data_IF_129739908529
#
_entry.id   IF_129739908529
#
_cell.length_a   1.000
_cell.length_b   1.000
_cell.length_c   1.000
_cell.angle_alpha   90.00
_cell.angle_beta   90.00
_cell.angle_gamma   90.00
#
_symmetry.space_group_name_H-M   'P 1'
#
loop_
_entity.id
_entity.type
_entity.pdbx_description
1 polymer ?
#
# COMPACT_ATOMS: atom_id res chain seq x y z
N UNK A 1 17.67 -18.03 50.29
CA UNK A 1 16.49 -18.07 49.45
C UNK A 1 16.26 -17.22 48.50
N UNK A 2 17.17 -17.04 47.31
CA UNK A 2 17.60 -16.02 46.50
C UNK A 2 16.50 -15.72 45.55
N UNK A 3 15.94 -14.65 45.77
CA UNK A 3 14.65 -14.05 44.87
C UNK A 3 14.59 -14.31 43.35
N UNK A 4 14.19 -15.05 42.81
CA UNK A 4 15.06 -15.34 41.16
C UNK A 4 13.97 -13.67 41.21
N UNK A 5 14.78 -12.99 40.50
CA UNK A 5 14.60 -12.12 39.60
C UNK A 5 14.67 -12.53 38.75
N UNK A 6 13.22 -12.84 37.71
CA UNK A 6 12.80 -13.04 36.31
C UNK A 6 13.34 -11.63 35.71
N UNK A 7 14.63 -11.59 35.11
CA UNK A 7 14.66 -10.36 34.13
C UNK A 7 13.56 -10.58 33.31
N UNK A 8 12.66 -9.63 32.94
CA UNK A 8 11.42 -10.39 31.92
C UNK A 8 12.46 -9.25 31.00
N UNK A 9 12.33 -10.44 29.53
CA UNK A 9 13.07 -9.84 28.40
C UNK A 9 12.70 -7.99 28.39
N UNK A 10 13.45 -7.08 28.17
CA UNK A 10 13.17 -5.69 28.12
C UNK A 10 12.30 -6.05 26.35
N UNK A 11 11.10 -6.08 26.81
CA UNK A 11 9.93 -5.97 25.41
C UNK A 11 10.36 -4.51 24.62
N UNK A 12 11.35 -4.45 23.54
CA UNK A 12 12.23 -3.12 22.95
C UNK A 12 10.55 -2.44 22.75
N UNK A 13 10.32 -1.11 23.82
CA UNK A 13 9.35 -0.84 23.49
C UNK A 13 8.21 -0.53 21.95
N UNK A 14 8.93 -0.61 20.88
CA UNK A 14 8.88 -0.77 19.50
C UNK A 14 7.88 -2.18 18.95
N UNK A 15 7.80 -3.14 20.05
CA UNK A 15 7.68 -4.34 19.51
C UNK A 15 5.80 -4.51 20.16
N UNK A 16 5.44 -3.70 20.70
CA UNK A 16 3.94 -3.05 21.06
C UNK A 16 3.19 -2.82 19.69
N UNK A 17 2.11 -3.59 19.67
CA UNK A 17 1.13 -2.73 18.50
C UNK A 17 0.79 -1.21 19.23
N UNK A 18 0.83 -1.16 20.24
CA UNK A 18 -0.03 -0.03 20.98
C UNK A 18 0.51 1.39 19.89
N UNK A 19 -0.41 2.63 19.86
CA UNK A 19 -0.49 3.03 19.12
C UNK A 19 0.74 4.43 20.07
N UNK A 20 2.10 4.10 19.75
CA UNK A 20 3.09 5.55 19.42
C UNK A 20 3.31 6.86 18.84
N UNK A 21 3.49 8.02 19.29
CA UNK A 21 3.43 9.25 18.98
C UNK A 21 4.81 9.01 17.52
N UNK A 22 5.30 8.43 18.37
CA UNK A 22 6.61 8.19 17.19
C UNK A 22 6.38 7.54 15.87
N UNK A 23 5.55 6.70 15.79
CA UNK A 23 4.61 5.93 14.25
C UNK A 23 4.06 6.97 13.40
N UNK A 24 3.30 8.10 13.88
CA UNK A 24 2.86 8.98 13.13
C UNK A 24 3.58 9.41 12.03
N UNK A 25 5.11 9.31 12.37
CA UNK A 25 6.03 10.52 11.88
C UNK A 25 6.24 9.50 10.30
N UNK A 26 6.32 8.71 10.26
CA UNK A 26 6.35 8.28 9.12
C UNK A 26 5.01 8.01 8.04
N UNK A 27 3.56 8.00 8.35
CA UNK A 27 2.42 8.72 7.91
C UNK A 27 2.51 9.89 7.55
N UNK A 28 2.98 10.98 8.45
CA UNK A 28 2.76 11.89 8.38
C UNK A 28 3.87 12.96 6.69
N UNK A 29 4.89 12.21 6.92
CA UNK A 29 6.21 12.48 6.06
C UNK A 29 5.52 11.42 4.86
N UNK A 30 4.67 10.45 4.33
CA UNK A 30 4.46 10.12 3.47
C UNK A 30 3.35 10.92 2.90
N UNK A 31 2.21 11.59 3.63
CA UNK A 31 1.15 12.64 2.94
C UNK A 31 2.02 13.52 2.67
N UNK A 32 2.51 14.36 3.18
CA UNK A 32 3.22 15.63 2.92
C UNK A 32 3.98 14.84 1.43
N UNK A 33 4.66 13.87 1.45
CA UNK A 33 5.81 13.94 0.29
C UNK A 33 4.40 13.13 -1.55
N UNK A 34 3.33 12.71 -0.72
CA UNK A 34 2.05 12.48 -1.61
C UNK A 34 1.72 13.47 -1.95
N UNK A 35 1.21 14.63 -1.28
CA UNK A 35 0.92 15.73 -1.49
C UNK A 35 1.73 16.49 -2.24
N UNK A 36 2.94 16.39 -2.37
CA UNK A 36 3.79 17.29 -3.14
C UNK A 36 4.12 16.95 -4.82
N UNK A 37 4.42 15.81 -4.77
CA UNK A 37 4.53 14.66 -6.05
C UNK A 37 2.94 14.75 -6.29
N UNK A 38 1.63 14.91 -5.69
CA UNK A 38 0.41 14.87 -6.23
C UNK A 38 -0.02 15.93 -7.13
N UNK A 39 0.65 17.32 -6.37
CA UNK A 39 0.46 18.80 -7.12
C UNK A 39 1.77 18.36 -8.02
N UNK A 40 2.83 18.52 -8.75
CA UNK A 40 3.96 18.23 -9.53
C UNK A 40 3.34 17.13 -10.84
N UNK A 41 2.47 15.93 -10.32
CA UNK A 41 1.81 15.49 -11.41
C UNK A 41 0.67 15.84 -12.08
N UNK A 42 -0.61 16.34 -11.13
CA UNK A 42 -1.50 16.96 -12.04
C UNK A 42 -0.94 18.46 -12.60
N UNK A 43 0.35 19.23 -12.34
CA UNK A 43 0.76 20.77 -13.15
C UNK A 43 1.06 19.60 -14.25
N UNK A 44 2.15 18.37 -14.44
CA UNK A 44 2.73 17.61 -15.78
C UNK A 44 1.32 17.59 -16.23
N UNK A 45 0.47 16.96 -15.76
CA UNK A 45 -1.05 16.20 -16.58
C UNK A 45 -2.05 17.25 -17.46
N UNK A 46 -2.44 18.45 -16.80
CA UNK A 46 -2.67 19.51 -17.32
C UNK A 46 -2.29 20.78 -18.26
N UNK A 47 -0.78 20.74 -18.11
CA UNK A 47 0.29 21.62 -19.05
C UNK A 47 0.37 20.69 -20.36
N UNK A 48 -0.21 21.59 -21.30
CA UNK A 48 -0.06 21.02 -22.89
C UNK A 48 1.34 20.98 -23.45
N UNK A 49 1.43 19.77 -24.26
CA UNK A 49 2.73 19.28 -24.70
C UNK A 49 4.05 20.76 -25.58
N UNK A 50 3.05 21.79 -26.19
CA UNK A 50 3.80 23.03 -26.70
C UNK A 50 4.31 23.97 -26.02
N UNK A 51 3.54 23.73 -24.81
CA UNK A 51 3.83 24.44 -23.39
C UNK A 51 5.64 24.24 -22.74
N UNK A 52 4.93 22.92 -22.55
CA UNK A 52 6.35 21.77 -22.04
C UNK A 52 7.30 22.22 -23.47
N UNK A 53 7.31 21.83 -24.66
CA UNK A 53 8.17 22.02 -25.52
C UNK A 53 8.74 23.92 -25.39
N UNK A 54 8.31 24.44 -25.00
CA UNK A 54 8.98 25.95 -25.13
C UNK A 54 9.71 26.21 -24.13
N UNK A 55 9.39 25.35 -22.72
CA UNK A 55 10.29 25.24 -21.75
C UNK A 55 11.69 24.29 -21.99
N UNK A 56 11.71 23.88 -23.41
CA UNK A 56 12.74 22.90 -23.70
C UNK A 56 12.79 21.38 -22.88
N UNK A 57 11.57 21.36 -22.44
CA UNK A 57 10.98 20.03 -21.63
C UNK A 57 10.45 18.94 -22.95
N UNK A 58 11.55 17.95 -23.58
CA UNK A 58 11.35 17.64 -24.71
C UNK A 58 11.01 15.61 -24.53
N UNK A 59 12.08 15.29 -23.47
CA UNK A 59 11.66 14.08 -23.17
C UNK A 59 10.94 13.74 -22.19
N UNK A 60 9.68 14.02 -21.49
CA UNK A 60 8.68 13.81 -20.95
C UNK A 60 7.87 12.72 -21.29
N UNK A 61 7.53 11.78 -20.95
CA UNK A 61 6.54 10.61 -21.06
C UNK A 61 5.22 11.33 -21.63
N UNK A 62 4.97 10.30 -22.70
CA UNK A 62 3.63 10.60 -23.31
C UNK A 62 2.54 10.80 -22.78
N UNK A 63 1.63 11.53 -22.48
CA UNK A 63 0.55 12.31 -22.17
C UNK A 63 -0.63 10.79 -21.55
N UNK A 64 -0.56 9.78 -22.35
CA UNK A 64 -1.50 8.99 -22.31
C UNK A 64 -1.41 8.25 -20.95
N UNK A 65 0.40 8.34 -19.98
CA UNK A 65 0.11 7.84 -18.73
C UNK A 65 0.00 8.86 -17.83
N UNK A 66 -0.24 9.91 -17.89
CA UNK A 66 -1.49 10.71 -17.44
C UNK A 66 -3.01 9.89 -16.77
N UNK A 67 -3.67 9.37 -17.56
CA UNK A 67 -4.60 8.33 -17.77
C UNK A 67 -3.93 6.61 -17.17
N UNK A 68 -3.21 6.16 -17.55
CA UNK A 68 -2.92 4.87 -17.37
C UNK A 68 -2.26 4.37 -15.99
N UNK A 69 -1.34 5.93 -15.64
CA UNK A 69 -0.65 5.55 -14.14
C UNK A 69 -2.58 5.55 -12.49
N UNK A 70 -3.40 6.31 -12.78
CA UNK A 70 -4.21 6.01 -11.83
C UNK A 70 -5.40 5.14 -12.10
N UNK A 71 -5.34 4.62 -13.64
CA UNK A 71 -6.14 3.18 -14.14
C UNK A 71 -5.13 1.97 -13.26
N UNK A 72 -3.83 1.95 -12.99
CA UNK A 72 -3.69 0.63 -12.75
C UNK A 72 -3.40 0.65 -11.34
N UNK A 73 -4.20 1.61 -10.74
CA UNK A 73 -4.02 1.51 -8.78
C UNK A 73 -5.59 0.66 -9.03
N UNK A 74 -6.79 1.29 -9.60
CA UNK A 74 -8.09 -0.17 -9.16
C UNK A 74 -7.82 -0.97 -10.06
N UNK A 75 -7.01 -1.36 -11.19
CA UNK A 75 -6.53 -2.42 -11.27
C UNK A 75 -5.87 -3.34 -10.68
N UNK A 76 -5.18 -3.03 -10.22
CA UNK A 76 -4.27 -3.37 -9.04
C UNK A 76 -5.00 -4.33 -8.22
N UNK A 77 -5.91 -3.12 -7.14
CA UNK A 77 -7.29 -3.62 -6.16
C UNK A 77 -8.07 -4.93 -6.96
N UNK A 78 -8.80 -4.93 -8.32
CA UNK A 78 -9.54 -5.60 -8.94
C UNK A 78 -8.84 -6.84 -8.74
N UNK A 79 -7.30 -7.35 -9.46
CA UNK A 79 -6.79 -8.20 -9.39
C UNK A 79 -6.00 -8.90 -7.77
N UNK A 80 -5.68 -7.85 -6.89
CA UNK A 80 -5.72 -8.69 -5.74
C UNK A 80 -7.10 -9.54 -5.29
N UNK A 81 -8.16 -8.33 -5.27
CA UNK A 81 -9.47 -8.79 -4.76
C UNK A 81 -10.12 -10.34 -5.38
N UNK A 82 -9.95 -10.62 -6.64
CA UNK A 82 -10.19 -11.64 -7.40
C UNK A 82 -9.22 -12.63 -7.03
N UNK A 83 -7.71 -12.53 -6.68
CA UNK A 83 -7.22 -13.73 -6.52
C UNK A 83 -7.41 -14.21 -4.97
N UNK A 84 -7.51 -13.18 -4.46
CA UNK A 84 -8.09 -13.45 -3.17
C UNK A 84 -9.16 -14.54 -2.87
N UNK A 85 -10.08 -14.23 -3.08
CA UNK A 85 -11.70 -14.22 -3.56
C UNK A 85 -11.53 -15.83 -4.03
N UNK A 86 -10.92 -15.95 -5.43
CA UNK A 86 -10.52 -17.24 -5.85
C UNK A 86 -9.43 -18.41 -5.00
N UNK A 87 -8.66 -18.15 -4.08
CA UNK A 87 -8.11 -18.84 -3.58
C UNK A 87 -8.85 -19.20 -2.29
N UNK A 88 -10.04 -18.46 -1.44
CA UNK A 88 -11.02 -18.83 -0.93
C UNK A 88 -12.26 -19.34 -1.69
N UNK A 89 -12.44 -19.60 -2.49
CA UNK A 89 -13.51 -20.34 -3.06
C UNK A 89 -12.67 -21.99 -3.05
N UNK A 90 -11.73 -21.91 -3.79
CA UNK A 90 -10.67 -23.15 -3.37
C UNK A 90 -10.38 -23.57 -2.01
N UNK A 91 -10.08 -22.86 -1.07
CA UNK A 91 -10.28 -23.60 0.12
C UNK A 91 -11.51 -24.14 1.12
N UNK A 92 -13.09 -23.52 0.05
CA UNK A 92 -13.90 -24.09 0.36
C UNK A 92 -14.74 -24.89 -0.01
N UNK A 93 -14.03 -25.28 -1.26
CA UNK A 93 -14.12 -27.14 -1.44
C UNK A 93 -13.93 -28.04 -0.28
N UNK A 94 -13.04 -27.98 0.02
CA UNK A 94 -12.99 -29.18 1.02
C UNK A 94 -13.44 -28.60 2.58
N UNK A 95 -14.07 -27.98 2.59
CA UNK A 95 -14.90 -27.89 4.11
C UNK A 95 -15.98 -28.81 4.37
N UNK A 96 -16.72 -29.45 3.38
CA UNK A 96 -17.77 -30.80 3.34
C UNK A 96 -16.70 -31.85 4.02
N UNK A 97 -15.58 -32.26 3.34
CA UNK A 97 -14.92 -33.42 3.54
C UNK A 97 -14.59 -33.57 4.79
N UNK A 98 -14.75 -32.84 5.46
CA UNK A 98 -14.49 -32.77 6.93
C UNK A 98 -15.39 -32.83 8.25
N UNK A 99 -16.42 -32.55 7.66
CA UNK A 99 -17.70 -33.16 8.44
C UNK A 99 -18.38 -34.24 8.22
N UNK A 100 -18.20 -34.64 6.87
CA UNK A 100 -18.64 -36.17 6.78
C UNK A 100 -18.11 -37.35 7.36
N UNK A 101 -16.89 -37.10 7.81
CA UNK A 101 -16.06 -37.90 8.57
C UNK A 101 -16.49 -37.83 9.81
N UNK A 102 -17.33 -36.91 10.55
CA UNK A 102 -17.28 -36.78 11.72
C UNK A 102 -18.92 -36.79 12.18
N UNK A 103 -19.82 -37.25 11.11
CA UNK A 103 -21.02 -37.26 10.95
C UNK A 103 -21.43 -39.14 10.77
#
# INVERSE_FOLDING_TARGET
MDGFVVEEPSLEPYATPNPHPARGIYGFALFVCSSIAFAFYLIWAIVPTPWLNALQITYVPAKYWAIAIPLLFPFGVFVYVTTIFAINLINFHGVFDSVEVIA
#
